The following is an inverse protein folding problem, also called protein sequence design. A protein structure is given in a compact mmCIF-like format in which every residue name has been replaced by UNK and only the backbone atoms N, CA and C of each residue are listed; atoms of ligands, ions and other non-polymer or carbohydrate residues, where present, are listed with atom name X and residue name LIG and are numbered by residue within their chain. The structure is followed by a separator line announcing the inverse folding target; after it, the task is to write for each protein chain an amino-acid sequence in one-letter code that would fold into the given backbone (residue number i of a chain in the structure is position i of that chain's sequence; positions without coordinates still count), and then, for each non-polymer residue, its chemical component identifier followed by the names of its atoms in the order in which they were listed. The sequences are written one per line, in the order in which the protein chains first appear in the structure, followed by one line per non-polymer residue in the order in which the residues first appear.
data_IF_388510918423
#
_entry.id   IF_388510918423
#
_cell.length_a   1.000
_cell.length_b   1.000
_cell.length_c   1.000
_cell.angle_alpha   90.00
_cell.angle_beta   90.00
_cell.angle_gamma   90.00
#
_symmetry.space_group_name_H-M   'P 1'
#
loop_
_entity.id
_entity.type
_entity.pdbx_description
1 polymer ?
#
# COMPACT_ATOMS: atom_id res chain seq x y z
N UNK A 1 12.84 -8.39 -8.61
CA UNK A 1 12.20 -7.12 -9.57
C UNK A 1 13.21 -6.48 -10.66
N UNK A 2 12.24 -6.67 -11.31
CA UNK A 2 13.31 -6.30 -12.36
C UNK A 2 13.79 -4.80 -12.80
N UNK A 3 12.91 -4.14 -12.18
CA UNK A 3 13.71 -2.58 -12.44
C UNK A 3 12.51 -1.92 -11.18
N UNK A 4 12.97 -1.01 -11.12
CA UNK A 4 12.77 0.34 -10.43
C UNK A 4 13.05 1.88 -10.75
N UNK A 5 12.45 2.33 -11.54
CA UNK A 5 12.78 3.79 -11.87
C UNK A 5 11.52 4.81 -11.53
N UNK A 6 12.20 6.10 -10.84
CA UNK A 6 12.07 7.47 -11.00
C UNK A 6 10.84 7.70 -12.10
N UNK A 7 9.47 8.29 -12.06
CA UNK A 7 9.20 9.29 -12.83
C UNK A 7 9.85 10.63 -12.32
N UNK A 8 10.18 11.64 -13.43
CA UNK A 8 10.75 12.68 -13.76
C UNK A 8 10.00 14.08 -13.76
N UNK A 9 8.71 13.84 -14.49
CA UNK A 9 7.75 14.80 -14.14
C UNK A 9 6.36 14.59 -13.32
N UNK A 10 5.67 13.82 -14.52
CA UNK A 10 4.13 13.35 -14.08
C UNK A 10 4.03 11.87 -13.70
N UNK A 11 2.66 11.47 -13.54
CA UNK A 11 2.08 10.30 -13.25
C UNK A 11 1.07 9.88 -14.21
N UNK A 12 1.08 10.58 -15.20
CA UNK A 12 0.45 10.20 -16.18
C UNK A 12 0.42 9.58 -17.17
N UNK A 13 -0.27 8.55 -18.20
CA UNK A 13 0.01 7.68 -18.63
C UNK A 13 1.22 7.41 -19.71
N UNK A 14 0.79 8.75 -19.99
CA UNK A 14 2.46 8.66 -21.06
C UNK A 14 3.53 8.48 -20.65
N UNK A 15 3.88 9.37 -19.39
CA UNK A 15 4.99 9.58 -18.81
C UNK A 15 5.71 8.29 -18.24
N UNK A 16 4.42 7.20 -17.78
CA UNK A 16 4.89 5.80 -17.31
C UNK A 16 4.98 4.95 -18.61
N UNK A 17 3.98 5.12 -19.96
CA UNK A 17 4.07 4.10 -21.15
C UNK A 17 5.58 4.78 -21.77
N UNK A 18 6.04 6.08 -22.05
CA UNK A 18 7.33 5.94 -21.97
C UNK A 18 8.82 5.91 -21.55
N UNK A 19 8.09 5.41 -20.10
CA UNK A 19 9.29 4.97 -19.53
C UNK A 19 9.22 3.50 -19.78
N UNK A 20 8.49 3.25 -19.49
CA UNK A 20 8.18 1.33 -19.78
C UNK A 20 8.93 0.80 -21.29
N UNK A 21 8.36 1.79 -22.01
CA UNK A 21 8.51 1.29 -23.61
C UNK A 21 10.67 1.74 -23.50
N UNK A 22 10.60 2.80 -23.20
CA UNK A 22 12.67 3.25 -23.13
C UNK A 22 13.20 1.69 -22.43
N UNK A 23 12.94 1.25 -21.19
CA UNK A 23 13.19 0.20 -20.65
C UNK A 23 13.35 -0.71 -21.63
N UNK A 24 12.15 -1.21 -22.04
CA UNK A 24 12.37 -2.40 -23.29
C UNK A 24 12.93 -2.04 -23.94
N UNK A 25 13.07 -1.45 -24.84
CA UNK A 25 14.34 -0.86 -25.91
C UNK A 25 15.60 -0.95 -25.58
N UNK A 26 15.75 -0.36 -24.85
CA UNK A 26 17.12 -0.46 -23.49
C UNK A 26 18.43 -1.67 -23.63
N UNK A 27 17.03 -2.82 -23.24
CA UNK A 27 17.22 -4.00 -22.52
C UNK A 27 16.78 -4.49 -24.20
N UNK A 28 16.75 -4.89 -25.42
CA UNK A 28 16.40 -5.47 -26.36
C UNK A 28 15.40 -6.31 -25.94
N UNK A 29 14.24 -5.84 -25.08
CA UNK A 29 13.25 -6.88 -24.90
C UNK A 29 11.68 -6.11 -25.99
N UNK A 30 11.47 -7.25 -27.13
CA UNK A 30 10.20 -7.00 -28.16
C UNK A 30 9.36 -7.10 -27.07
N UNK A 31 8.34 -5.57 -27.28
CA UNK A 31 7.19 -5.32 -26.88
C UNK A 31 6.20 -6.83 -27.32
N UNK A 32 5.92 -7.31 -28.05
CA UNK A 32 5.59 -8.40 -28.12
C UNK A 32 5.55 -9.73 -27.55
N UNK A 33 6.80 -9.53 -27.00
CA UNK A 33 6.74 -10.80 -25.66
C UNK A 33 6.02 -10.51 -24.54
N UNK A 34 5.93 -9.30 -24.12
CA UNK A 34 4.83 -9.00 -22.88
C UNK A 34 3.58 -9.72 -23.61
N UNK A 35 3.39 -10.74 -22.55
CA UNK A 35 2.31 -11.93 -23.22
C UNK A 35 1.20 -11.35 -21.64
N UNK A 36 1.21 -10.77 -20.60
CA UNK A 36 0.59 -10.01 -19.70
C UNK A 36 1.35 -9.22 -18.81
N UNK A 37 0.25 -7.71 -18.56
CA UNK A 37 0.47 -6.58 -17.80
C UNK A 37 -0.61 -6.50 -16.58
N UNK A 38 0.09 -6.14 -15.42
CA UNK A 38 -1.22 -6.18 -14.49
C UNK A 38 -0.66 -5.08 -13.40
N UNK A 39 -2.09 -4.34 -13.43
CA UNK A 39 -2.04 -2.75 -12.69
C UNK A 39 -3.39 -2.80 -11.35
N UNK A 40 -3.24 -2.14 -10.34
CA UNK A 40 -3.77 -1.40 -9.59
C UNK A 40 -5.29 -0.79 -10.00
N UNK A 41 -5.74 -0.74 -11.22
CA UNK A 41 -6.76 -0.51 -11.24
C UNK A 41 -6.88 1.67 -11.17
N UNK A 42 -5.72 2.00 -10.97
CA UNK A 42 -5.47 3.25 -11.33
C UNK A 42 -5.82 3.72 -12.87
N UNK A 43 -6.70 5.22 -13.19
CA UNK A 43 -6.94 5.77 -13.77
C UNK A 43 -5.67 5.79 -15.00
N UNK A 44 -4.81 6.39 -14.82
CA UNK A 44 -3.47 6.68 -15.58
C UNK A 44 -2.79 4.56 -15.58
N UNK A 45 -2.97 4.34 -15.10
CA UNK A 45 -2.54 2.77 -15.98
C UNK A 45 -3.89 1.88 -16.42
N UNK A 46 -5.15 1.78 -16.26
CA UNK A 46 -6.36 1.58 -16.52
C UNK A 46 -6.88 2.07 -17.10
N UNK A 47 -6.76 3.26 -17.67
CA UNK A 47 -7.86 4.09 -18.12
C UNK A 47 -8.38 3.27 -19.43
N UNK A 48 -9.75 3.59 -20.38
CA UNK A 48 -10.13 2.60 -20.94
C UNK A 48 -9.55 3.67 -22.50
N UNK A 49 -9.48 4.54 -22.77
CA UNK A 49 -9.06 5.93 -23.49
C UNK A 49 -7.26 5.82 -23.62
N UNK A 50 -7.13 6.48 -22.37
CA UNK A 50 -5.57 6.74 -22.40
C UNK A 50 -4.82 6.22 -20.99
N UNK A 51 -5.13 5.30 -21.10
CA UNK A 51 -4.07 4.59 -19.75
C UNK A 51 -2.92 3.72 -20.25
N UNK A 52 -2.32 3.67 -19.15
CA UNK A 52 -0.97 3.33 -19.83
C UNK A 52 -1.04 2.04 -20.55
N UNK A 53 -1.80 0.68 -19.66
CA UNK A 53 -1.99 -0.08 -20.16
C UNK A 53 -2.84 -0.43 -21.66
N UNK A 54 -3.26 0.70 -21.72
CA UNK A 54 -4.42 0.75 -22.99
C UNK A 54 -3.12 1.06 -23.85
N UNK A 55 -2.29 2.22 -23.51
CA UNK A 55 -0.85 2.12 -25.07
C UNK A 55 -0.72 0.72 -25.26
N UNK A 56 0.10 0.19 -24.32
CA UNK A 56 0.53 -1.05 -24.39
C UNK A 56 0.20 -1.76 -25.33
N UNK A 57 -1.42 -2.55 -24.80
CA UNK A 57 -2.51 -3.21 -26.05
C UNK A 57 -2.40 -2.79 -27.28
N UNK A 58 -2.24 -0.92 -27.25
CA UNK A 58 -2.91 -0.77 -28.58
C UNK A 58 -0.88 -1.26 -29.38
N UNK A 59 0.21 -0.86 -28.95
CA UNK A 59 1.44 -1.65 -29.27
C UNK A 59 1.46 -2.98 -29.67
N UNK A 60 0.99 -3.97 -28.84
CA UNK A 60 0.76 -5.30 -28.71
C UNK A 60 -0.53 -5.91 -28.32
N UNK A 61 -1.56 -5.75 -29.28
CA UNK A 61 -2.80 -6.48 -29.49
C UNK A 61 -2.75 -7.47 -28.79
N UNK A 62 -2.27 -8.69 -28.71
CA UNK A 62 -2.27 -9.74 -27.93
C UNK A 62 -1.66 -9.68 -26.72
N UNK A 63 -0.96 -8.69 -25.95
CA UNK A 63 -0.94 -8.46 -24.42
C UNK A 63 -2.46 -8.70 -23.70
N UNK A 64 -2.28 -9.38 -22.62
CA UNK A 64 -3.67 -9.62 -21.85
C UNK A 64 -3.12 -8.74 -20.68
N UNK A 65 -4.73 -7.74 -20.52
CA UNK A 65 -4.59 -6.72 -19.04
C UNK A 65 -5.49 -7.32 -18.05
N UNK A 66 -4.42 -7.33 -17.03
CA UNK A 66 -4.75 -7.78 -15.90
C UNK A 66 -5.23 -6.88 -14.24
N UNK A 67 -5.97 -6.64 -14.28
CA UNK A 67 -6.74 -6.08 -12.55
C UNK A 67 -6.03 -6.60 -11.99
N UNK A 68 -4.85 -6.44 -10.92
CA UNK A 68 -4.50 -6.99 -9.87
C UNK A 68 -5.78 -7.50 -9.09
N UNK A 69 -5.63 -8.88 -8.57
CA UNK A 69 -6.34 -9.64 -8.18
C UNK A 69 -5.99 -9.04 -6.49
N UNK A 70 -5.65 -8.69 -6.03
CA UNK A 70 -5.03 -8.56 -4.36
C UNK A 70 -5.51 -7.34 -4.60
N UNK A 71 -5.78 -5.66 -5.33
CA UNK A 71 -6.52 -4.31 -5.26
C UNK A 71 -7.69 -5.11 -4.71
N UNK A 72 -8.33 -5.41 -5.95
CA UNK A 72 -9.85 -6.13 -5.91
C UNK A 72 -9.96 -6.53 -4.82
N UNK A 73 -9.19 -7.54 -4.30
CA UNK A 73 -9.73 -7.91 -2.73
C UNK A 73 -9.44 -6.98 -1.13
N UNK A 74 -8.78 -5.89 -1.96
CA UNK A 74 -8.58 -4.95 -1.02
C UNK A 74 -10.05 -4.12 -0.59
N UNK A 75 -10.37 -3.67 -2.09
CA UNK A 75 -11.73 -2.99 -2.56
C UNK A 75 -12.95 -3.64 -1.74
N UNK A 76 -13.17 -5.07 -2.28
CA UNK A 76 -13.81 -5.80 -1.53
C UNK A 76 -13.74 -6.00 -0.16
N UNK A 77 -13.02 -5.92 0.39
CA UNK A 77 -12.96 -6.37 2.01
C UNK A 77 -13.50 -4.78 2.90
N UNK A 78 -13.04 -3.73 2.06
CA UNK A 78 -13.89 -2.80 2.52
C UNK A 78 -15.22 -2.38 2.86
N UNK A 79 -15.63 -3.33 1.48
CA UNK A 79 -16.94 -3.27 1.58
C UNK A 79 -17.65 -4.65 2.20
N UNK A 80 -17.38 -5.42 2.66
CA UNK A 80 -18.26 -6.60 2.99
C UNK A 80 -18.58 -6.52 4.48
N UNK A 81 -18.27 -5.62 4.82
CA UNK A 81 -18.08 -4.97 6.84
C UNK A 81 -18.07 -3.74 7.21
N UNK A 82 -18.74 -2.67 6.88
CA UNK A 82 -19.13 -1.35 7.05
C UNK A 82 -18.52 -1.07 8.72
N UNK A 83 -19.34 -1.96 9.70
CA UNK A 83 -18.67 -2.22 11.04
C UNK A 83 -17.55 -2.48 10.93
N UNK A 84 -16.56 -4.16 10.44
CA UNK A 84 -15.06 -4.41 10.75
C UNK A 84 -14.05 -3.03 9.97
N UNK A 85 -14.66 -2.51 8.97
CA UNK A 85 -14.04 -1.50 8.43
C UNK A 85 -13.79 -0.04 9.16
N UNK A 86 -14.90 0.33 10.01
CA UNK A 86 -14.84 1.24 10.89
C UNK A 86 -13.79 0.97 12.60
N UNK A 87 -13.94 -0.13 12.84
CA UNK A 87 -13.14 -0.75 13.94
C UNK A 87 -11.59 -0.82 13.26
N UNK A 88 -11.46 -1.13 11.79
CA UNK A 88 -10.00 -0.91 11.39
C UNK A 88 -9.73 0.51 11.44
N UNK A 89 -10.34 1.32 11.13
CA UNK A 89 -9.77 2.70 11.01
C UNK A 89 -9.33 3.26 12.42
N UNK A 90 -10.09 3.00 13.33
CA UNK A 90 -9.96 3.10 14.78
C UNK A 90 -8.66 2.36 15.38
N UNK A 91 -8.17 1.35 15.01
CA UNK A 91 -7.41 0.78 15.23
C UNK A 91 -6.02 1.68 14.16
N UNK A 92 -6.21 2.00 13.39
CA UNK A 92 -5.05 2.35 12.17
C UNK A 92 -5.44 4.30 12.67
N UNK A 93 -6.03 4.80 13.43
CA UNK A 93 -5.86 6.07 14.10
C UNK A 93 -5.23 5.81 15.21
N UNK A 94 -5.45 5.45 16.35
CA UNK A 94 -5.19 4.92 17.35
C UNK A 94 -3.25 4.67 16.78
N UNK A 95 -3.14 4.18 16.40
CA UNK A 95 -1.45 3.46 15.70
C UNK A 95 -0.67 4.80 15.41
N UNK A 96 -1.41 5.69 14.73
CA UNK A 96 -0.96 6.95 14.02
C UNK A 96 -0.92 7.94 14.84
N UNK A 97 -1.51 8.28 15.97
CA UNK A 97 -1.18 8.95 16.89
C UNK A 97 -0.17 8.84 17.98
N UNK A 98 0.23 7.28 18.11
CA UNK A 98 1.26 6.78 18.78
C UNK A 98 2.12 7.44 17.87
N UNK A 99 2.16 6.83 16.41
CA UNK A 99 3.55 6.96 16.01
C UNK A 99 3.88 8.64 14.83
N UNK A 100 2.67 9.47 15.46
CA UNK A 100 2.98 11.09 14.69
C UNK A 100 4.00 11.70 15.30
N UNK A 101 4.67 11.15 16.25
CA UNK A 101 5.72 11.87 16.76
C UNK A 101 6.44 10.67 17.68
N UNK A 102 7.88 11.25 17.06
CA UNK A 102 9.32 10.37 17.24
C UNK A 102 9.45 10.17 19.17
N UNK A 103 8.80 11.77 19.74
CA UNK A 103 8.92 11.81 20.89
C UNK A 103 7.73 10.52 21.82
N UNK A 104 6.73 10.44 21.24
CA UNK A 104 5.58 9.61 21.54
C UNK A 104 5.99 8.36 21.25
N UNK A 105 7.08 7.85 20.34
CA UNK A 105 6.95 6.28 20.08
C UNK A 105 7.93 6.37 20.90
N UNK A 106 8.90 7.25 20.70
CA UNK A 106 10.12 6.47 22.19
C UNK A 106 8.96 6.33 23.69
N UNK A 107 8.59 7.30 23.50
CA UNK A 107 7.86 6.80 25.46
C UNK A 107 7.51 5.45 25.40
N UNK A 108 6.16 5.01 23.81
CA UNK A 108 5.33 3.99 24.23
C UNK A 108 6.90 2.78 24.04
N UNK A 109 7.91 3.04 23.37
CA UNK A 109 8.53 1.82 23.23
C UNK A 109 9.00 1.55 24.79
N UNK A 110 9.41 2.50 25.16
CA UNK A 110 10.17 2.26 26.83
C UNK A 110 8.88 1.83 27.60
N UNK A 111 7.65 2.09 27.53
CA UNK A 111 6.47 1.76 28.21
C UNK A 111 6.28 0.09 28.19
N UNK A 112 6.11 -0.37 27.24
CA UNK A 112 6.27 -2.23 26.27
C UNK A 112 7.42 -2.31 27.10
N UNK A 113 8.69 -1.97 27.08
CA UNK A 113 9.79 -2.67 27.55
C UNK A 113 9.79 -2.51 29.19
N UNK A 114 9.20 -1.79 30.10
CA UNK A 114 8.67 -1.72 31.26
C UNK A 114 7.95 -2.80 31.72
N UNK A 115 6.48 -2.72 30.99
CA UNK A 115 5.84 -3.81 30.93
C UNK A 115 6.37 -5.80 30.42
N UNK A 116 7.18 -5.81 30.13
CA UNK A 116 7.77 -7.17 29.36
C UNK A 116 7.32 -7.30 28.14
N UNK A 117 6.92 -6.59 27.37
CA UNK A 117 5.71 -6.80 26.21
C UNK A 117 6.69 -8.02 25.27
N UNK A 118 6.35 -8.78 24.25
CA UNK A 118 7.15 -9.30 23.33
C UNK A 118 7.12 -8.33 21.90
N UNK A 119 6.24 -7.36 21.99
CA UNK A 119 6.89 -6.51 21.20
C UNK A 119 6.85 -4.63 21.90
N UNK A 120 7.73 -3.87 20.99
CA UNK A 120 7.83 -2.51 21.46
C UNK A 120 7.77 -1.76 20.96
N UNK A 121 7.37 -1.78 19.51
CA UNK A 121 6.82 -1.18 18.43
C UNK A 121 5.58 -1.45 17.81
N UNK A 122 4.47 -0.25 17.21
CA UNK A 122 3.25 -0.90 16.56
C UNK A 122 3.91 -0.51 14.98
N UNK A 123 3.26 -1.13 14.23
CA UNK A 123 3.84 -1.04 12.77
C UNK A 123 2.88 0.00 12.27
N UNK A 124 3.21 0.90 11.08
CA UNK A 124 2.41 2.06 10.56
C UNK A 124 1.66 1.40 9.32
N UNK A 125 0.29 1.71 9.00
CA UNK A 125 -0.19 1.27 7.83
C UNK A 125 -0.26 2.62 7.20
N UNK A 126 -0.32 2.78 6.00
CA UNK A 126 -0.82 4.00 4.94
C UNK A 126 -1.85 3.08 4.14
N UNK A 127 -2.75 4.16 3.46
CA UNK A 127 -3.65 3.50 2.42
C UNK A 127 -2.94 2.57 1.47
N UNK A 128 -1.80 3.09 0.58
CA UNK A 128 -0.68 2.78 -0.20
C UNK A 128 -0.20 1.49 -0.24
N UNK A 129 -0.40 1.12 1.20
CA UNK A 129 0.35 -0.31 1.32
C UNK A 129 -0.71 -0.94 2.49
N UNK A 130 -1.70 -0.66 1.13
CA UNK A 130 -2.79 -2.02 2.31
C UNK A 130 -2.61 -3.39 2.72
N UNK A 131 -1.76 -3.86 2.08
CA UNK A 131 -0.94 -5.53 2.34
C UNK A 131 -0.88 -5.39 3.66
N UNK A 132 -0.32 -4.34 4.20
CA UNK A 132 0.18 -4.14 5.64
C UNK A 132 -1.20 -4.00 7.17
N UNK A 133 -2.20 -3.45 6.29
CA UNK A 133 -3.51 -3.71 7.27
C UNK A 133 -3.56 -4.97 8.35
N UNK A 134 -3.74 -6.15 8.15
CA UNK A 134 -3.26 -7.24 8.84
C UNK A 134 -2.23 -7.09 9.42
N UNK A 135 -1.19 -7.25 9.49
CA UNK A 135 -0.21 -6.97 10.39
C UNK A 135 -0.03 -5.73 11.31
N UNK A 136 -0.67 -4.64 10.98
CA UNK A 136 -1.08 -3.19 11.74
C UNK A 136 -1.80 -3.89 12.89
N UNK A 137 -3.23 -4.73 12.45
CA UNK A 137 -4.28 -5.17 13.27
C UNK A 137 -3.58 -5.71 14.12
N UNK A 138 -2.70 -7.39 13.80
CA UNK A 138 -2.11 -7.70 14.55
C UNK A 138 -1.50 -7.51 15.87
N UNK A 139 -0.91 -6.93 15.09
CA UNK A 139 0.48 -5.72 16.00
C UNK A 139 -0.36 -4.82 17.17
N UNK A 140 -1.32 -4.33 17.08
CA UNK A 140 -2.20 -3.46 17.82
C UNK A 140 -2.96 -4.23 18.55
N UNK A 141 -3.72 -5.64 18.44
CA UNK A 141 -4.18 -6.56 19.23
C UNK A 141 -3.05 -6.83 20.44
N UNK A 142 -1.83 -7.69 19.53
CA UNK A 142 -1.00 -7.97 20.38
C UNK A 142 -0.16 -7.25 21.55
N UNK A 143 -0.65 -6.03 21.58
CA UNK A 143 -0.29 -4.73 22.30
C UNK A 143 -1.64 -4.20 23.00
N UNK A 144 -2.79 -4.74 22.93
CA UNK A 144 -3.76 -3.91 23.38
C UNK A 144 -3.89 -3.16 24.47
N UNK A 145 -3.83 -4.23 25.35
CA UNK A 145 -3.57 -3.48 27.25
C UNK A 145 -2.36 -2.63 27.44
N UNK A 146 -1.24 -3.04 26.62
CA UNK A 146 -0.11 -1.77 26.53
C UNK A 146 -0.75 -0.40 25.98
N UNK A 147 -1.62 -0.24 25.13
CA UNK A 147 -1.56 0.86 23.97
C UNK A 147 -3.06 1.43 25.57
N UNK A 148 -3.89 0.75 25.59
CA UNK A 148 -4.96 1.40 26.64
C UNK A 148 -4.72 2.04 27.43
N UNK A 149 -3.37 1.29 28.57
CA UNK A 149 -3.20 1.85 29.76
C UNK A 149 -2.13 3.28 29.27
N UNK A 150 -1.19 2.99 28.27
CA UNK A 150 -0.39 3.93 27.86
C UNK A 150 -1.26 5.38 27.73
N UNK A 151 -2.21 5.34 26.64
CA UNK A 151 -3.29 6.68 25.85
C UNK A 151 -3.81 6.97 27.37
N UNK A 152 -4.48 6.10 28.29
CA UNK A 152 -4.82 6.97 29.26
C UNK A 152 -4.12 7.75 30.36
N UNK A 153 -3.09 7.15 30.01
CA UNK A 153 -1.99 8.62 30.76
C UNK A 153 -1.44 9.58 30.23
N UNK A 154 -2.05 9.55 28.98
CA UNK A 154 -1.32 10.50 27.96
C UNK A 154 -2.45 11.45 27.60
N UNK A 155 -4.09 11.04 28.22
CA UNK A 155 -4.79 12.09 27.83
C UNK A 155 -5.23 12.63 29.48
N UNK A 156 -4.69 12.27 30.34
CA UNK A 156 -4.63 13.09 31.62
C UNK A 156 -2.83 14.20 31.21
#
# INVERSE_FOLDING_TARGET
MLFCKRLESTTASNDIYNKLKNYLDVNDIPMKNLTSCAADGAPNMMGKKNGCLKLMKDANPKMIIVHSVIHKENLVAKNISPILNEVLHAVIKCVNTIKASAKCERLFKLFCEKQNEDHVRLLLHTEVRWLSKGNCLKRFMQLFDAISVFLSKKLK
#
